data_IF_319455346209
#
_entry.id   IF_319455346209
#
_cell.length_a   1.000
_cell.length_b   1.000
_cell.length_c   1.000
_cell.angle_alpha   90.00
_cell.angle_beta   90.00
_cell.angle_gamma   90.00
#
_symmetry.space_group_name_H-M   'P 1'
#
loop_
_entity.id
_entity.type
_entity.pdbx_description
1 polymer ?
#
# COMPACT_ATOMS: atom_id res chain seq x y z
N UNK A 1 28.29 -6.40 -1.80
CA UNK A 1 27.61 -5.83 -3.06
C UNK A 1 27.22 -4.25 -2.94
N UNK A 2 27.03 -3.48 -3.63
CA UNK A 2 26.38 -1.91 -4.22
C UNK A 2 25.07 -2.56 -4.58
N UNK A 3 24.05 -2.09 -4.22
CA UNK A 3 22.85 -1.99 -5.02
C UNK A 3 22.48 -0.84 -5.29
N UNK A 4 21.66 -0.28 -6.69
CA UNK A 4 21.44 0.42 -7.08
C UNK A 4 20.00 1.00 -6.30
N UNK A 5 20.23 2.22 -5.60
CA UNK A 5 18.89 2.86 -4.41
C UNK A 5 17.54 3.07 -5.30
N UNK A 6 17.58 2.82 -6.68
CA UNK A 6 16.63 3.37 -7.78
C UNK A 6 15.70 2.28 -7.98
N UNK A 7 16.63 1.33 -8.67
CA UNK A 7 15.64 -0.06 -9.48
C UNK A 7 16.12 -1.62 -8.53
N UNK A 8 17.22 -1.42 -7.36
CA UNK A 8 17.74 -3.12 -6.81
C UNK A 8 18.57 -3.61 -7.92
N UNK A 9 19.06 -3.10 -8.80
CA UNK A 9 19.73 -4.21 -9.20
C UNK A 9 21.45 -4.21 -8.65
N UNK A 10 21.85 -5.35 -8.60
CA UNK A 10 23.29 -5.33 -8.47
C UNK A 10 24.31 -4.57 -8.98
N UNK A 11 25.21 -4.00 -8.11
CA UNK A 11 26.12 -3.35 -9.01
C UNK A 11 27.74 -3.43 -8.82
N UNK A 12 28.44 -3.43 -9.43
CA UNK A 12 30.17 -3.82 -9.62
C UNK A 12 30.55 -2.20 -8.39
N UNK A 13 31.53 -2.99 -7.79
CA UNK A 13 32.07 -2.02 -6.48
C UNK A 13 32.29 -0.90 -7.30
N UNK A 14 32.35 -0.64 -7.85
CA UNK A 14 33.68 0.32 -9.16
C UNK A 14 32.81 1.09 -9.82
N UNK A 15 31.21 0.55 -10.29
CA UNK A 15 30.56 1.20 -10.97
C UNK A 15 29.96 3.40 -10.32
N UNK A 16 30.40 3.74 -11.53
CA UNK A 16 29.84 5.19 -11.42
C UNK A 16 27.71 5.29 -11.36
N UNK A 17 27.34 4.34 -12.55
CA UNK A 17 25.90 4.45 -12.90
C UNK A 17 25.46 3.14 -12.76
N UNK A 18 24.18 3.24 -12.97
CA UNK A 18 23.48 1.83 -12.43
C UNK A 18 23.70 1.61 -14.00
N UNK A 19 24.00 0.10 -14.62
CA UNK A 19 23.84 -0.28 -15.39
C UNK A 19 22.49 -0.99 -16.14
N UNK A 20 21.58 -0.89 -15.68
CA UNK A 20 19.78 -1.13 -15.68
C UNK A 20 18.98 -0.35 -15.57
N UNK A 21 19.45 0.92 -14.95
CA UNK A 21 18.36 2.30 -14.91
C UNK A 21 18.81 3.82 -15.19
N UNK A 22 20.37 3.69 -15.56
CA UNK A 22 21.59 4.80 -15.22
C UNK A 22 21.20 5.83 -14.40
N UNK A 23 20.50 5.37 -12.92
CA UNK A 23 20.90 6.09 -12.14
C UNK A 23 22.27 6.77 -11.46
N UNK A 24 23.08 7.43 -11.43
CA UNK A 24 24.51 7.95 -10.70
C UNK A 24 24.89 7.22 -9.41
N UNK A 25 25.40 6.52 -9.27
CA UNK A 25 25.92 5.83 -7.65
C UNK A 25 26.64 6.90 -7.00
N UNK A 26 26.40 7.53 -5.90
CA UNK A 26 26.43 8.23 -5.05
C UNK A 26 27.78 7.50 -4.48
N UNK A 27 29.09 8.12 -4.31
CA UNK A 27 30.67 7.28 -3.92
C UNK A 27 30.57 7.54 -2.16
N UNK A 28 29.38 8.46 -1.40
CA UNK A 28 29.45 8.95 -0.38
C UNK A 28 28.61 7.84 0.24
N UNK A 29 29.18 6.35 0.62
CA UNK A 29 28.66 5.91 1.46
C UNK A 29 30.04 5.09 2.17
N UNK A 30 30.99 5.32 2.81
CA UNK A 30 31.46 5.60 3.84
C UNK A 30 31.16 6.26 4.62
N UNK A 31 30.64 6.27 6.18
CA UNK A 31 30.48 6.89 7.50
C UNK A 31 29.37 8.15 7.28
N UNK A 32 28.02 6.95 7.66
CA UNK A 32 26.82 7.44 8.18
C UNK A 32 26.21 6.32 9.23
N UNK A 33 27.01 5.09 9.22
CA UNK A 33 26.79 4.72 11.24
C UNK A 33 27.62 4.07 11.98
N UNK A 34 28.21 5.11 12.60
CA UNK A 34 28.82 5.15 14.11
C UNK A 34 29.02 6.77 13.65
N UNK A 35 28.33 7.75 14.59
CA UNK A 35 28.78 7.52 16.14
C UNK A 35 28.09 8.88 16.51
N UNK A 36 27.47 8.45 17.47
CA UNK A 36 26.66 9.41 18.50
C UNK A 36 26.89 8.80 20.07
N UNK A 37 28.04 8.80 20.75
CA UNK A 37 28.25 8.59 21.98
C UNK A 37 29.86 8.73 22.10
N UNK A 38 30.33 9.16 23.29
CA UNK A 38 31.56 10.03 24.02
C UNK A 38 32.43 11.39 23.69
N UNK A 39 31.91 12.08 24.24
CA UNK A 39 32.80 13.47 24.60
C UNK A 39 34.24 13.46 24.61
N UNK A 40 34.92 14.69 24.69
CA UNK A 40 36.30 14.57 25.54
C UNK A 40 37.30 14.33 24.61
N UNK A 41 38.21 15.61 24.27
CA UNK A 41 39.59 15.59 24.73
C UNK A 41 40.84 15.05 24.02
N UNK A 42 41.66 16.01 22.93
CA UNK A 42 42.45 16.61 22.67
C UNK A 42 43.38 16.57 21.61
N UNK A 43 44.10 17.66 21.44
CA UNK A 43 44.97 18.06 20.09
C UNK A 43 46.21 17.18 19.41
N UNK A 44 46.23 17.75 17.82
CA UNK A 44 47.58 17.93 17.48
C UNK A 44 47.82 16.48 17.05
N UNK A 45 48.55 15.82 15.31
CA UNK A 45 49.41 17.13 14.80
C UNK A 45 49.38 16.21 13.55
N UNK A 46 49.77 16.99 12.35
CA UNK A 46 50.52 16.57 11.34
C UNK A 46 50.30 15.14 10.05
N UNK A 47 50.38 15.72 9.35
CA UNK A 47 50.86 15.48 7.95
C UNK A 47 51.69 14.64 7.00
N UNK A 48 51.87 13.71 6.14
CA UNK A 48 52.25 14.26 4.70
C UNK A 48 51.72 13.11 3.79
N UNK A 49 51.34 13.26 2.75
CA UNK A 49 52.61 12.31 1.13
C UNK A 49 52.26 10.95 1.32
N UNK A 50 52.19 10.26 0.06
CA UNK A 50 51.98 10.99 -1.23
C UNK A 50 52.29 9.39 -2.58
N UNK A 51 51.80 9.04 -3.44
CA UNK A 51 52.23 8.64 -4.50
C UNK A 51 51.97 7.15 -4.60
N UNK A 52 51.19 6.36 -5.21
CA UNK A 52 51.04 6.31 -6.78
C UNK A 52 52.46 4.92 -7.05
N UNK A 53 52.06 4.38 -7.31
CA UNK A 53 52.85 3.54 -8.94
C UNK A 53 52.17 2.40 -9.27
N UNK A 54 51.33 2.39 -10.42
CA UNK A 54 50.48 1.06 -11.64
C UNK A 54 51.68 0.47 -12.08
N UNK A 55 51.67 -0.65 -12.25
CA UNK A 55 51.65 -1.07 -13.40
C UNK A 55 51.60 -3.12 -13.21
N UNK A 56 51.44 -4.08 -13.81
CA UNK A 56 50.72 -3.91 -14.77
C UNK A 56 49.81 -5.82 -15.43
N UNK A 57 49.25 -5.74 -16.18
CA UNK A 57 48.69 -7.04 -17.07
C UNK A 57 49.47 -8.14 -16.71
N UNK A 58 48.30 -9.15 -16.87
CA UNK A 58 48.58 -10.00 -17.86
C UNK A 58 46.91 -11.00 -17.74
N UNK A 59 46.85 -10.92 -19.46
CA UNK A 59 45.41 -11.82 -19.83
C UNK A 59 45.87 -13.57 -19.65
N UNK A 60 44.78 -13.66 -19.62
CA UNK A 60 44.59 -15.91 -20.14
C UNK A 60 43.36 -16.22 -19.26
N UNK A 61 42.83 -16.41 -20.47
CA UNK A 61 41.37 -17.34 -20.68
C UNK A 61 41.84 -18.26 -21.69
N UNK A 62 41.52 -19.40 -21.84
CA UNK A 62 40.21 -20.56 -21.13
C UNK A 62 40.04 -21.61 -21.10
N UNK A 63 38.66 -22.11 -20.98
CA UNK A 63 37.94 -23.38 -21.25
C UNK A 63 37.53 -24.28 -20.03
N UNK A 64 36.45 -24.19 -19.76
CA UNK A 64 35.47 -25.63 -19.32
C UNK A 64 35.99 -26.34 -19.11
N UNK A 65 34.98 -26.91 -17.65
CA UNK A 65 35.08 -28.23 -16.91
C UNK A 65 33.43 -28.44 -16.74
N UNK A 66 32.92 -28.71 -16.94
CA UNK A 66 31.49 -30.15 -16.37
C UNK A 66 32.21 -30.65 -15.33
N UNK A 67 31.45 -30.95 -14.49
CA UNK A 67 30.88 -32.01 -13.78
C UNK A 67 29.70 -32.16 -12.56
N UNK A 68 28.67 -32.42 -12.55
CA UNK A 68 27.82 -33.04 -11.54
C UNK A 68 28.29 -33.32 -10.02
N UNK A 69 27.63 -32.48 -9.18
CA UNK A 69 27.18 -33.30 -8.05
C UNK A 69 25.78 -33.39 -7.78
N UNK A 70 25.41 -34.44 -7.83
CA UNK A 70 23.28 -34.60 -7.79
C UNK A 70 23.55 -34.29 -5.90
N UNK A 71 22.15 -33.73 -5.68
CA UNK A 71 21.38 -34.72 -4.69
C UNK A 71 19.72 -33.97 -4.26
N UNK A 72 19.17 -35.34 -5.10
CA UNK A 72 17.96 -35.51 -4.73
C UNK A 72 17.52 -35.45 -3.22
N UNK A 73 16.27 -35.10 -3.43
CA UNK A 73 15.15 -35.38 -2.52
C UNK A 73 13.47 -35.20 -3.35
N UNK A 74 13.08 -36.54 -3.74
CA UNK A 74 11.17 -36.60 -4.44
C UNK A 74 10.76 -36.88 -3.25
N UNK A 75 9.26 -35.95 -3.11
CA UNK A 75 8.24 -37.09 -3.87
C UNK A 75 6.82 -36.36 -4.25
N UNK A 76 6.59 -37.15 -5.38
CA UNK A 76 5.72 -36.62 -6.41
C UNK A 76 4.44 -36.60 -5.93
N UNK A 77 3.44 -35.85 -6.75
CA UNK A 77 1.80 -35.96 -6.33
C UNK A 77 1.29 -36.76 -7.86
N UNK A 78 0.18 -37.32 -7.38
CA UNK A 78 -1.04 -37.87 -8.29
C UNK A 78 -2.47 -37.63 -7.49
N UNK A 79 -3.33 -37.24 -7.22
CA UNK A 79 -4.54 -37.62 -8.05
C UNK A 79 -5.21 -38.43 -7.47
N UNK A 80 -6.45 -38.57 -6.57
CA UNK A 80 -7.89 -38.66 -7.56
C UNK A 80 -8.93 -38.35 -6.73
N UNK A 81 -10.09 -38.09 -7.32
CA UNK A 81 -11.36 -37.55 -6.92
C UNK A 81 -12.73 -38.60 -6.54
N UNK A 82 -13.73 -37.90 -5.84
CA UNK A 82 -15.01 -38.16 -5.88
C UNK A 82 -15.73 -39.29 -4.21
N UNK A 83 -16.55 -38.77 -3.53
CA UNK A 83 -18.04 -38.75 -3.98
C UNK A 83 -18.90 -37.82 -2.69
N UNK A 84 -19.42 -36.99 -2.89
CA UNK A 84 -20.72 -36.94 -2.72
C UNK A 84 -21.60 -37.63 -1.60
N UNK A 85 -22.50 -36.55 -1.02
CA UNK A 85 -23.89 -36.23 -0.71
C UNK A 85 -24.08 -34.95 -0.07
N UNK A 86 -25.24 -34.57 -0.71
CA UNK A 86 -26.39 -33.73 -0.09
C UNK A 86 -26.78 -34.76 1.03
N UNK A 87 -27.35 -33.91 1.94
CA UNK A 87 -29.05 -33.80 2.58
C UNK A 87 -29.54 -32.63 3.30
N UNK A 88 -30.37 -32.00 3.25
CA UNK A 88 -31.40 -30.95 3.86
C UNK A 88 -31.98 -31.68 5.28
N UNK A 89 -32.23 -30.81 5.89
CA UNK A 89 -33.43 -30.63 6.88
C UNK A 89 -33.54 -30.13 7.97
N UNK A 90 -33.87 -28.92 8.41
CA UNK A 90 -34.54 -27.97 9.65
C UNK A 90 -35.87 -29.30 9.60
N UNK A 91 -36.03 -29.42 10.96
CA UNK A 91 -37.10 -29.60 11.63
C UNK A 91 -36.89 -30.51 13.48
N UNK A 92 -37.59 -29.09 14.19
CA UNK A 92 -38.67 -29.43 15.20
C UNK A 92 -38.61 -30.96 16.38
N UNK A 93 -38.64 -30.07 17.57
CA UNK A 93 -38.59 -30.52 18.50
C UNK A 93 -39.31 -32.22 19.70
N UNK A 94 -38.61 -31.84 20.99
CA UNK A 94 -39.43 -32.64 21.55
C UNK A 94 -39.08 -34.41 22.18
N UNK A 95 -39.13 -34.64 23.19
CA UNK A 95 -39.30 -34.04 24.37
C UNK A 95 -38.62 -35.55 25.43
N UNK A 96 -38.72 -35.60 26.92
CA UNK A 96 -38.51 -36.19 27.76
C UNK A 96 -37.63 -36.83 28.18
N UNK A 97 -36.95 -37.05 29.56
CA UNK A 97 -37.42 -36.14 30.39
C UNK A 97 -36.57 -37.43 31.21
N UNK A 98 -35.54 -36.74 32.81
CA UNK A 98 -36.12 -36.98 33.90
C UNK A 98 -34.26 -36.66 34.31
N UNK A 99 -34.36 -35.97 35.63
CA UNK A 99 -34.92 -35.64 37.06
C UNK A 99 -34.15 -35.17 38.26
N UNK A 100 -34.62 -34.11 39.44
CA UNK A 100 -34.16 -34.27 40.55
C UNK A 100 -32.78 -33.13 40.47
N UNK A 101 -33.44 -31.71 41.19
CA UNK A 101 -34.47 -31.52 42.05
C UNK A 101 -34.89 -29.94 42.32
N UNK A 102 -36.56 -30.10 42.23
CA UNK A 102 -36.87 -28.37 42.74
C UNK A 102 -36.66 -28.16 43.71
N UNK A 103 -36.61 -26.78 44.46
CA UNK A 103 -37.53 -25.85 44.49
C UNK A 103 -38.49 -25.68 45.28
N UNK A 104 -39.16 -24.89 46.22
CA UNK A 104 -39.99 -23.83 46.15
C UNK A 104 -39.74 -22.48 46.83
N UNK A 105 -40.39 -21.51 46.77
CA UNK A 105 -41.08 -20.48 46.44
C UNK A 105 -41.96 -20.33 47.82
N UNK A 106 -42.32 -19.37 48.38
CA UNK A 106 -43.43 -18.46 47.87
C UNK A 106 -43.66 -16.95 48.16
N UNK A 107 -44.72 -16.47 47.47
CA UNK A 107 -45.05 -14.95 47.40
C UNK A 107 -44.45 -13.64 47.94
N UNK A 108 -45.31 -13.09 46.30
CA UNK A 108 -45.03 -11.71 46.37
C UNK A 108 -46.50 -11.06 47.19
N UNK A 109 -47.04 -10.14 47.42
CA UNK A 109 -46.34 -8.53 46.90
C UNK A 109 -45.46 -7.23 47.41
N UNK A 110 -45.58 -5.93 46.60
CA UNK A 110 -45.42 -4.84 47.00
C UNK A 110 -46.23 -4.03 48.05
N UNK A 111 -44.97 -3.19 48.67
CA UNK A 111 -45.64 -2.60 49.59
C UNK A 111 -45.86 -1.01 49.03
N UNK A 112 -47.01 -0.81 49.34
CA UNK A 112 -47.57 1.01 49.66
C UNK A 112 -49.11 0.98 50.07
N UNK A 113 -48.86 1.25 51.35
CA UNK A 113 -49.81 2.25 51.59
C UNK A 113 -49.55 2.66 53.59
N UNK A 114 -49.53 3.69 53.94
CA UNK A 114 -49.98 4.31 54.98
C UNK A 114 -50.80 3.85 56.07
N UNK A 115 -50.71 4.05 57.53
CA UNK A 115 -51.53 4.37 58.42
C UNK A 115 -51.76 3.88 59.31
N UNK A 116 -51.48 3.87 60.73
CA UNK A 116 -51.75 3.88 61.82
C UNK A 116 -52.84 2.58 62.68
N UNK A 117 -53.00 2.37 63.33
CA UNK A 117 -53.20 2.11 64.97
C UNK A 117 -52.46 1.38 65.99
N UNK A 118 -51.97 2.13 66.86
CA UNK A 118 -52.21 1.29 68.46
C UNK A 118 -52.49 0.11 69.09
N UNK A 119 -51.48 -0.02 69.98
CA UNK A 119 -52.10 -0.80 71.44
C UNK A 119 -51.55 -2.21 71.23
N UNK A 120 -50.85 -2.85 72.06
CA UNK A 120 -50.86 -3.12 73.14
C UNK A 120 -49.78 -3.67 74.11
N UNK A 121 -49.04 -3.14 75.12
CA UNK A 121 -47.78 -3.01 76.19
C UNK A 121 -48.83 -4.24 77.07
N UNK A 122 -47.87 -6.08 77.36
CA UNK A 122 -48.15 -6.21 78.24
C UNK A 122 -47.05 -6.99 78.77
N UNK A 123 -46.44 -6.54 79.66
CA UNK A 123 -45.24 -7.24 80.63
C UNK A 123 -45.48 -9.04 80.71
N UNK A 124 -44.29 -9.54 80.98
CA UNK A 124 -43.85 -10.86 81.46
C UNK A 124 -42.32 -10.59 81.89
N UNK A 125 -42.54 -11.28 83.43
CA UNK A 125 -41.31 -10.45 84.04
C UNK A 125 -39.70 -11.53 84.14
N UNK A 126 -38.67 -11.26 84.34
CA UNK A 126 -37.82 -12.04 85.50
C UNK A 126 -37.32 -13.59 85.24
N UNK A 127 -36.23 -13.58 84.88
CA UNK A 127 -35.32 -14.25 85.66
C UNK A 127 -33.71 -13.91 85.44
N UNK A 128 -32.49 -13.79 86.53
CA UNK A 128 -31.86 -13.55 86.54
C UNK A 128 -30.85 -14.89 87.44
N UNK A 129 -30.20 -15.51 86.35
CA UNK A 129 -29.01 -16.22 87.27
C UNK A 129 -27.83 -15.89 86.34
N UNK A 130 -26.96 -15.60 87.50
CA UNK A 130 -25.50 -15.01 87.06
C UNK A 130 -24.73 -16.26 87.27
N UNK A 131 -23.76 -16.42 86.01
CA UNK A 131 -22.68 -17.61 86.50
C UNK A 131 -21.53 -16.89 85.83
N UNK A 132 -20.76 -16.52 86.90
CA UNK A 132 -19.82 -15.73 86.62
C UNK A 132 -18.70 -17.34 85.95
N UNK A 133 -18.18 -16.47 84.77
CA UNK A 133 -17.09 -17.36 84.26
C UNK A 133 -15.74 -16.67 84.38
N UNK A 134 -14.90 -17.35 84.99
CA UNK A 134 -13.75 -17.16 84.85
C UNK A 134 -12.72 -16.45 83.66
N UNK A 135 -12.95 -14.86 83.79
CA UNK A 135 -12.40 -14.51 82.65
C UNK A 135 -10.40 -15.19 82.86
N UNK A 136 -10.36 -15.77 82.33
CA UNK A 136 -8.53 -16.32 81.46
C UNK A 136 -8.28 -15.19 80.53
N UNK A 137 -7.13 -13.87 81.09
CA UNK A 137 -6.75 -13.28 79.95
C UNK A 137 -6.26 -13.74 79.06
N UNK A 138 -7.23 -13.59 78.10
CA UNK A 138 -6.72 -13.91 76.65
C UNK A 138 -5.73 -12.78 76.27
N UNK A 139 -4.16 -12.80 76.49
CA UNK A 139 -3.27 -11.95 75.77
C UNK A 139 -3.64 -11.83 74.70
N UNK A 140 -4.14 -10.21 74.14
CA UNK A 140 -4.46 -9.82 72.73
C UNK A 140 -2.80 -9.83 72.65
N UNK A 141 -2.37 -10.81 71.57
CA UNK A 141 -1.12 -10.21 70.31
C UNK A 141 -1.96 -9.33 69.17
N UNK A 142 -1.95 -8.46 69.35
CA UNK A 142 -1.64 -7.35 68.51
C UNK A 142 -0.69 -6.71 67.87
N UNK A 143 0.35 -7.59 67.66
CA UNK A 143 1.14 -7.70 66.73
C UNK A 143 1.34 -8.08 65.20
N UNK A 144 0.43 -9.07 64.59
CA UNK A 144 0.47 -9.53 63.44
C UNK A 144 -0.66 -9.03 62.55
N UNK A 145 -1.60 -9.26 62.42
CA UNK A 145 -3.20 -9.51 61.90
C UNK A 145 -2.92 -8.05 60.56
N UNK A 146 -2.68 -6.90 61.77
CA UNK A 146 -2.53 -5.75 60.68
C UNK A 146 -1.80 -5.85 59.63
N UNK A 147 -0.36 -6.61 59.88
CA UNK A 147 0.90 -6.85 58.85
C UNK A 147 0.86 -7.46 57.66
N UNK A 148 -0.42 -9.17 58.13
CA UNK A 148 -0.95 -9.83 57.25
C UNK A 148 -1.89 -9.21 56.26
N UNK A 149 -3.09 -8.45 56.60
CA UNK A 149 -3.66 -7.54 56.14
C UNK A 149 -3.06 -6.25 55.03
N UNK A 150 -2.06 -6.04 55.13
CA UNK A 150 -1.24 -4.91 54.63
C UNK A 150 -1.14 -5.62 53.67
N UNK A 151 -0.09 -6.77 54.42
CA UNK A 151 0.80 -8.00 53.00
C UNK A 151 -0.32 -8.47 51.83
N UNK A 152 -1.55 -8.83 52.31
CA UNK A 152 -2.88 -8.98 51.39
C UNK A 152 -3.11 -8.01 50.17
N UNK A 153 -3.16 -6.94 51.31
CA UNK A 153 -3.71 -5.72 50.14
C UNK A 153 -2.54 -5.16 49.16
N UNK A 154 -0.97 -4.90 49.47
CA UNK A 154 0.00 -4.90 48.53
C UNK A 154 -0.18 -6.59 47.84
N UNK A 155 -0.32 -7.24 47.99
CA UNK A 155 0.05 -8.40 46.76
C UNK A 155 -1.18 -8.57 46.07
N UNK A 156 -2.89 -8.00 46.15
CA UNK A 156 -3.94 -7.73 45.13
C UNK A 156 -3.29 -6.79 44.21
N UNK A 157 -2.72 -5.36 44.97
CA UNK A 157 -2.55 -4.37 43.99
C UNK A 157 -1.17 -4.37 43.03
N UNK A 158 -1.03 -5.49 43.38
CA UNK A 158 0.65 -6.18 42.65
C UNK A 158 0.31 -6.85 41.49
N UNK A 159 -1.11 -8.00 41.61
CA UNK A 159 -1.24 -8.72 40.91
C UNK A 159 -2.65 -7.96 39.95
N UNK A 160 -3.78 -7.42 40.17
CA UNK A 160 -4.28 -5.89 39.63
C UNK A 160 -3.55 -5.25 38.34
N UNK A 161 -2.18 -4.58 39.11
CA UNK A 161 -1.31 -3.85 38.52
C UNK A 161 -0.68 -4.77 37.34
N UNK A 162 -0.53 -5.91 37.50
CA UNK A 162 0.21 -6.80 36.58
C UNK A 162 -0.91 -7.47 35.43
N UNK A 163 -1.92 -7.79 36.03
CA UNK A 163 -3.33 -7.70 34.68
C UNK A 163 -3.56 -6.57 33.82
N UNK A 164 -3.56 -4.91 34.68
CA UNK A 164 -3.74 -3.83 33.72
C UNK A 164 -2.70 -3.97 32.85
N UNK A 165 -1.35 -4.04 32.99
CA UNK A 165 -0.36 -4.16 32.39
C UNK A 165 -0.22 -5.14 31.04
N UNK A 166 -0.68 -6.63 31.28
CA UNK A 166 -1.16 -7.27 30.61
C UNK A 166 -1.69 -7.35 29.25
N UNK A 167 -2.99 -6.23 29.92
CA UNK A 167 -4.24 -5.86 29.20
C UNK A 167 -3.96 -4.88 28.46
N UNK A 168 -2.94 -4.15 28.84
CA UNK A 168 -3.31 -2.40 28.51
C UNK A 168 -3.38 -1.85 27.07
N UNK A 169 -2.63 -3.15 26.09
CA UNK A 169 -3.18 -2.95 25.01
C UNK A 169 -4.15 -3.47 24.02
N UNK A 170 -5.04 -4.15 24.72
CA UNK A 170 -6.38 -4.75 24.58
C UNK A 170 -6.88 -3.55 25.06
N UNK A 171 -7.18 -3.18 26.19
CA UNK A 171 -7.71 -1.98 26.41
C UNK A 171 -7.52 -0.96 25.95
N UNK A 172 -6.35 -0.35 25.63
CA UNK A 172 -6.59 0.41 25.16
C UNK A 172 -7.25 0.23 23.33
N UNK A 173 -7.11 -0.52 22.93
CA UNK A 173 -7.54 -1.40 21.05
C UNK A 173 -9.33 -0.89 21.58
N UNK A 174 -9.57 -1.03 22.34
CA UNK A 174 -11.00 -1.40 22.56
C UNK A 174 -11.55 -0.28 22.95
N UNK A 175 -10.77 0.60 23.70
CA UNK A 175 -11.18 2.27 24.14
C UNK A 175 -11.21 3.04 22.56
N UNK A 176 -10.03 2.87 21.69
CA UNK A 176 -10.42 3.36 20.57
C UNK A 176 -10.87 3.25 19.31
N UNK A 177 -11.59 1.82 19.21
CA UNK A 177 -12.22 1.31 18.34
C UNK A 177 -13.74 1.99 18.90
N UNK A 178 -13.98 2.06 20.39
CA UNK A 178 -15.68 1.96 20.96
C UNK A 178 -15.80 3.70 20.48
N UNK A 179 -14.65 4.51 20.78
CA UNK A 179 -14.52 5.81 20.65
C UNK A 179 -14.57 6.41 19.10
N UNK A 180 -13.87 5.49 17.94
CA UNK A 180 -14.48 5.68 16.98
C UNK A 180 -15.85 5.70 16.56
N UNK A 181 -16.69 4.70 17.09
CA UNK A 181 -17.94 4.88 17.19
C UNK A 181 -18.98 5.58 17.43
N UNK A 182 -18.84 6.91 18.71
CA UNK A 182 -19.28 7.51 18.99
C UNK A 182 -18.57 8.85 18.13
N UNK A 183 -17.32 9.18 17.32
CA UNK A 183 -16.99 10.36 16.63
C UNK A 183 -17.95 10.78 15.46
N UNK A 184 -18.06 12.00 15.08
CA UNK A 184 -19.23 12.42 13.88
C UNK A 184 -17.99 12.59 12.90
N UNK A 185 -17.36 12.84 12.76
CA UNK A 185 -16.21 13.66 11.86
C UNK A 185 -15.20 12.09 10.85
N UNK A 186 -15.10 12.04 9.66
CA UNK A 186 -14.34 10.90 9.60
C UNK A 186 -13.04 11.48 9.95
N UNK A 187 -12.60 12.14 9.77
CA UNK A 187 -10.90 12.65 10.14
C UNK A 187 -10.90 12.22 11.64
N UNK A 188 -11.78 13.08 13.06
CA UNK A 188 -11.69 11.93 14.10
C UNK A 188 -11.61 10.51 14.15
N UNK A 189 -12.79 9.72 13.48
CA UNK A 189 -12.88 8.54 13.56
C UNK A 189 -11.52 7.68 12.68
N UNK A 190 -10.80 8.37 11.57
CA UNK A 190 -9.31 7.70 11.17
C UNK A 190 -8.12 8.25 12.29
N UNK A 191 -8.07 9.04 13.03
CA UNK A 191 -7.42 9.55 14.20
C UNK A 191 -7.34 8.00 15.44
N UNK A 192 -8.45 7.48 15.35
CA UNK A 192 -9.19 6.35 16.45
C UNK A 192 -8.68 5.55 15.74
N UNK A 193 -8.80 4.76 14.76
CA UNK A 193 -8.26 3.84 14.04
C UNK A 193 -7.16 4.02 14.21
N UNK A 194 -5.99 5.28 13.46
CA UNK A 194 -4.51 4.83 13.44
C UNK A 194 -4.22 4.73 15.14
N UNK A 195 -4.83 5.14 16.00
CA UNK A 195 -4.51 4.92 17.82
C UNK A 195 -4.80 3.51 17.77
N UNK A 196 -5.88 2.55 17.40
CA UNK A 196 -6.42 1.34 17.31
C UNK A 196 -4.87 0.45 16.63
N UNK A 197 -4.56 0.80 15.95
CA UNK A 197 -3.37 -0.34 14.91
C UNK A 197 -1.94 0.10 15.58
N UNK A 198 -1.94 0.88 16.63
CA UNK A 198 -0.26 0.80 17.39
C UNK A 198 -0.80 0.32 18.01
N UNK A 199 -1.85 -0.63 18.90
CA UNK A 199 -1.94 -1.33 19.92
C UNK A 199 -2.39 -2.58 19.11
N UNK A 200 -3.37 -2.66 18.55
CA UNK A 200 -3.52 -4.04 17.72
C UNK A 200 -4.28 -3.97 16.25
N UNK A 201 -2.90 -4.53 15.21
CA UNK A 201 -3.03 -4.12 14.11
C UNK A 201 -4.12 -6.18 13.44
N UNK A 202 -5.55 -5.32 13.29
CA UNK A 202 -6.44 -6.06 12.78
C UNK A 202 -7.40 -5.75 11.51
N UNK A 203 -7.63 -6.79 10.58
CA UNK A 203 -8.56 -6.69 9.46
C UNK A 203 -10.13 -6.15 9.66
N UNK A 204 -10.57 -5.74 10.97
CA UNK A 204 -11.39 -4.92 11.02
C UNK A 204 -10.89 -3.13 11.53
N UNK A 205 -9.92 -3.12 11.98
CA UNK A 205 -9.65 -1.83 11.73
C UNK A 205 -9.30 -1.52 9.70
N UNK A 206 -8.70 -2.11 9.51
CA UNK A 206 -8.51 -1.88 8.19
C UNK A 206 -9.90 -1.79 7.31
N UNK A 207 -10.84 -3.01 7.21
CA UNK A 207 -12.32 -2.65 6.86
C UNK A 207 -12.67 -1.21 7.40
N UNK A 208 -12.51 -1.03 8.19
CA UNK A 208 -13.07 0.48 8.94
C UNK A 208 -12.56 1.89 8.57
N UNK A 209 -11.07 1.44 8.23
CA UNK A 209 -10.04 2.42 7.64
C UNK A 209 -11.04 3.00 6.03
N UNK A 210 -11.10 1.49 5.61
CA UNK A 210 -11.66 1.28 3.89
C UNK A 210 -12.99 2.34 3.62
N UNK A 211 -14.16 1.96 4.66
CA UNK A 211 -15.14 2.21 4.88
C UNK A 211 -15.26 3.79 4.76
N UNK A 212 -14.38 4.52 5.66
CA UNK A 212 -14.10 5.88 5.66
C UNK A 212 -13.72 6.52 4.49
N UNK A 213 -12.61 5.88 3.68
CA UNK A 213 -12.03 7.11 2.61
C UNK A 213 -12.04 6.38 1.77
N UNK A 214 -12.73 5.43 1.24
CA UNK A 214 -13.56 4.98 -0.25
C UNK A 214 -14.56 5.78 -1.23
N UNK A 215 -14.84 6.22 -0.58
CA UNK A 215 -15.97 7.31 -0.89
C UNK A 215 -15.71 9.08 -1.21
N UNK A 216 -14.10 9.02 -0.61
CA UNK A 216 -13.76 10.23 -0.61
C UNK A 216 -12.82 10.45 -1.95
N UNK A 217 -12.65 12.33 -2.10
CA UNK A 217 -11.90 12.42 -3.68
C UNK A 217 -10.35 11.89 -3.02
N UNK A 218 -9.78 12.98 -2.04
CA UNK A 218 -8.78 12.65 -1.37
C UNK A 218 -8.16 11.02 -0.69
N UNK A 219 -9.14 9.80 -0.98
CA UNK A 219 -9.00 9.01 -0.05
C UNK A 219 -7.33 8.84 -0.23
N UNK A 220 -6.47 8.71 -1.00
CA UNK A 220 -4.79 8.37 -1.35
C UNK A 220 -3.99 9.44 -0.30
N UNK A 221 -4.17 10.56 0.07
CA UNK A 221 -3.86 11.55 1.09
C UNK A 221 -4.15 11.05 2.49
N UNK A 222 -5.99 10.64 3.03
CA UNK A 222 -5.87 10.29 3.99
C UNK A 222 -5.43 8.79 4.24
N UNK A 223 -5.40 7.65 3.98
CA UNK A 223 -4.81 6.58 4.34
C UNK A 223 -3.20 7.07 4.43
N UNK A 224 -3.02 7.56 3.18
CA UNK A 224 -1.34 8.14 3.51
C UNK A 224 -0.78 8.75 5.27
N UNK A 225 -2.09 9.53 5.68
CA UNK A 225 -1.86 10.01 7.22
C UNK A 225 -1.74 9.19 8.09
N UNK A 226 -2.48 7.91 7.97
CA UNK A 226 -3.10 6.65 8.84
C UNK A 226 -1.68 6.10 9.03
N UNK A 227 -0.93 6.98 9.93
CA UNK A 227 0.80 6.47 9.98
C UNK A 227 1.31 4.89 10.84
N UNK A 228 0.42 4.93 11.18
CA UNK A 228 0.20 2.76 12.06
C UNK A 228 0.04 1.87 11.34
N UNK A 229 -0.11 2.12 9.34
CA UNK A 229 -0.67 1.20 8.57
C UNK A 229 0.96 0.65 8.24
N UNK A 230 0.85 -0.46 7.64
CA UNK A 230 1.78 -1.26 7.03
C UNK A 230 1.68 -0.54 5.20
N UNK A 231 2.81 -0.51 4.57
CA UNK A 231 2.77 0.11 3.34
C UNK A 231 2.12 -0.85 2.44
N UNK A 232 1.94 -2.29 2.28
CA UNK A 232 1.33 -2.79 1.66
C UNK A 232 0.05 -2.82 1.68
N UNK A 233 -0.91 -2.38 3.29
CA UNK A 233 -1.93 -2.70 3.45
C UNK A 233 -2.72 -0.78 2.89
N UNK A 234 -1.84 -0.31 2.92
CA UNK A 234 -1.68 1.47 2.39
C UNK A 234 -1.80 1.43 1.61
N UNK A 235 -1.37 0.48 0.37
CA UNK A 235 -1.35 0.32 -1.06
C UNK A 235 -2.74 -0.68 -1.30
N UNK A 236 -2.94 -0.95 -0.69
CA UNK A 236 -4.11 -2.25 -0.85
C UNK A 236 -5.31 -1.65 -0.74
N UNK A 237 -5.47 -0.46 0.26
CA UNK A 237 -6.19 0.50 0.81
C UNK A 237 -6.57 1.42 -0.54
N UNK A 238 -5.55 2.05 -0.92
CA UNK A 238 -5.31 3.11 -1.86
C UNK A 238 -5.72 2.56 -3.52
N UNK A 239 -5.59 1.23 -4.12
CA UNK A 239 -6.04 0.08 -4.90
C UNK A 239 -7.17 0.11 -4.94
N UNK A 240 -7.95 -0.20 -3.88
CA UNK A 240 -9.56 -1.05 -3.86
C UNK A 240 -10.14 -0.03 -3.21
N UNK A 241 -9.95 1.39 -2.83
CA UNK A 241 -10.94 3.07 -2.86
C UNK A 241 -10.88 3.28 -4.16
N UNK A 242 -9.57 3.20 -4.57
CA UNK A 242 -9.53 3.84 -6.41
C UNK A 242 -10.36 2.83 -7.07
N UNK A 243 -10.45 2.14 -7.39
CA UNK A 243 -11.28 0.51 -7.93
C UNK A 243 -12.81 1.06 -8.02
N UNK A 244 -13.18 1.06 -6.51
CA UNK A 244 -14.81 1.27 -5.91
C UNK A 244 -15.03 3.03 -6.49
N UNK A 245 -13.97 3.84 -6.43
CA UNK A 245 -14.49 5.35 -7.15
C UNK A 245 -15.07 5.09 -8.42
N UNK A 246 -13.34 4.38 -9.24
CA UNK A 246 -13.54 4.08 -10.80
C UNK A 246 -15.04 3.68 -11.46
N UNK A 247 -15.37 2.54 -10.61
CA UNK A 247 -16.93 2.18 -11.05
C UNK A 247 -18.07 3.01 -10.57
N UNK A 248 -18.05 3.55 -9.71
CA UNK A 248 -19.07 4.54 -9.31
C UNK A 248 -18.99 5.61 -10.11
N UNK A 249 -17.70 6.15 -10.97
CA UNK A 249 -17.28 6.71 -11.39
C UNK A 249 -18.25 6.85 -13.07
N UNK A 250 -17.66 5.57 -13.44
CA UNK A 250 -18.02 4.77 -14.78
C UNK A 250 -19.66 4.57 -14.90
N UNK A 251 -20.53 3.72 -13.82
CA UNK A 251 -21.98 3.71 -13.64
C UNK A 251 -22.55 5.15 -13.31
N UNK A 252 -22.03 6.34 -13.12
CA UNK A 252 -22.43 7.02 -13.35
C UNK A 252 -22.18 8.33 -14.68
N UNK A 253 -21.52 7.77 -15.64
CA UNK A 253 -20.89 8.30 -17.21
C UNK A 253 -19.79 9.18 -17.04
N UNK A 254 -19.51 9.28 -15.54
CA UNK A 254 -18.09 10.30 -15.47
C UNK A 254 -16.96 9.41 -16.11
N UNK A 255 -16.50 9.15 -17.20
CA UNK A 255 -15.59 8.44 -17.76
C UNK A 255 -13.97 9.02 -17.77
N UNK A 256 -13.83 9.76 -17.60
CA UNK A 256 -12.69 10.68 -17.04
C UNK A 256 -12.54 10.62 -15.46
N UNK A 257 -12.97 11.03 -14.46
CA UNK A 257 -12.99 10.55 -13.53
C UNK A 257 -12.66 9.20 -13.01
N UNK A 258 -13.46 8.14 -13.96
CA UNK A 258 -12.95 6.78 -13.88
C UNK A 258 -11.46 6.60 -14.43
N UNK A 259 -10.97 6.90 -15.50
CA UNK A 259 -9.65 6.96 -16.29
C UNK A 259 -8.98 7.32 -14.54
N UNK A 260 -8.84 8.49 -14.52
CA UNK A 260 -7.88 8.83 -13.14
C UNK A 260 -8.17 8.29 -12.19
N UNK A 261 -9.11 7.65 -11.91
CA UNK A 261 -9.21 6.99 -10.42
C UNK A 261 -8.31 5.37 -10.67
N UNK A 262 -9.04 4.60 -11.91
CA UNK A 262 -7.58 3.99 -12.59
C UNK A 262 -6.23 3.80 -12.34
N UNK A 263 -6.03 4.82 -13.28
CA UNK A 263 -4.25 5.63 -13.20
C UNK A 263 -4.28 5.50 -11.54
N UNK A 264 -4.78 6.14 -10.63
CA UNK A 264 -4.20 5.98 -8.88
C UNK A 264 -4.32 4.46 -8.74
N UNK A 265 -5.28 3.73 -9.00
CA UNK A 265 -4.78 2.67 -8.66
C UNK A 265 -3.46 1.40 -9.77
N UNK A 266 -3.15 2.43 -10.36
CA UNK A 266 -1.95 2.16 -11.16
C UNK A 266 -0.85 1.70 -10.68
N UNK A 267 -0.95 3.57 -10.32
CA UNK A 267 0.42 3.66 -8.99
C UNK A 267 0.48 3.13 -7.90
N UNK A 268 -0.12 2.10 -7.67
CA UNK A 268 -0.16 1.21 -6.68
C UNK A 268 -0.05 -0.28 -6.89
N UNK A 269 0.20 -0.64 -8.18
CA UNK A 269 0.28 -2.00 -8.92
C UNK A 269 -1.30 -2.37 -9.16
N UNK A 270 -2.35 -1.98 -9.65
CA UNK A 270 -3.40 -2.41 -10.86
C UNK A 270 -3.16 -2.34 -12.05
N UNK A 271 -3.07 -3.25 -13.00
CA UNK A 271 -3.86 -3.42 -14.44
C UNK A 271 -5.45 -2.70 -14.75
N UNK A 272 -4.82 -1.83 -14.98
CA UNK A 272 -6.28 -1.21 -15.63
C UNK A 272 -6.74 -1.87 -16.51
N UNK A 273 -6.40 -2.72 -17.44
CA UNK A 273 -7.19 -3.56 -18.49
C UNK A 273 -7.56 -4.71 -17.59
N UNK A 274 -7.90 -5.18 -16.38
CA UNK A 274 -8.37 -5.88 -15.97
C UNK A 274 -9.81 -5.34 -15.10
N UNK A 275 -9.74 -4.23 -15.23
CA UNK A 275 -10.95 -3.37 -15.01
C UNK A 275 -12.05 -3.67 -15.74
N UNK A 276 -13.38 -4.50 -15.56
CA UNK A 276 -14.69 -5.30 -16.14
C UNK A 276 -14.90 -4.38 -17.26
N UNK A 277 -15.37 -3.05 -17.33
CA UNK A 277 -15.61 -2.24 -18.54
C UNK A 277 -14.59 -0.90 -19.34
N UNK A 278 -13.43 -1.56 -18.74
CA UNK A 278 -12.23 -1.27 -19.61
C UNK A 278 -12.26 -0.93 -21.01
N UNK A 279 -12.58 -1.90 -21.72
CA UNK A 279 -13.33 -1.51 -23.20
C UNK A 279 -14.03 -0.58 -23.69
N UNK A 280 -14.93 -0.64 -22.96
CA UNK A 280 -15.68 0.55 -23.43
C UNK A 280 -15.81 1.62 -22.70
N UNK A 281 -15.01 1.73 -21.49
CA UNK A 281 -14.35 3.26 -21.00
C UNK A 281 -13.14 3.58 -22.08
N UNK A 282 -12.54 3.02 -22.61
CA UNK A 282 -11.58 3.48 -23.20
C UNK A 282 -12.30 3.71 -24.40
N UNK A 283 -12.99 3.58 -25.22
CA UNK A 283 -14.08 3.73 -26.48
C UNK A 283 -14.75 4.92 -26.27
N UNK A 284 -15.36 4.83 -24.71
CA UNK A 284 -16.05 6.12 -24.39
C UNK A 284 -15.53 7.68 -24.31
N UNK A 285 -13.81 7.20 -23.79
CA UNK A 285 -12.99 8.38 -23.83
C UNK A 285 -12.64 8.93 -25.16
N UNK A 286 -12.37 8.08 -26.03
CA UNK A 286 -11.35 8.33 -27.52
C UNK A 286 -13.43 8.18 -28.41
N UNK A 287 -14.27 9.19 -28.19
CA UNK A 287 -15.40 9.15 -29.61
C UNK A 287 -14.72 9.17 -30.02
N UNK A 288 -14.45 8.02 -31.55
CA UNK A 288 -14.07 8.34 -32.94
C UNK A 288 -14.76 9.65 -33.44
N UNK A 289 -14.40 10.90 -33.57
CA UNK A 289 -14.45 11.50 -34.92
C UNK A 289 -14.64 10.22 -35.58
N UNK A 290 -14.99 10.19 -36.59
CA UNK A 290 -15.42 8.94 -37.65
C UNK A 290 -14.40 9.31 -38.91
N UNK A 291 -12.91 9.28 -38.94
CA UNK A 291 -12.06 8.72 -39.54
C UNK A 291 -11.64 7.89 -39.48
N UNK A 292 -12.10 6.72 -40.25
CA UNK A 292 -11.48 5.62 -41.14
C UNK A 292 -9.94 5.88 -41.12
N UNK A 293 -9.00 5.10 -40.68
CA UNK A 293 -7.71 4.98 -40.98
C UNK A 293 -7.46 5.80 -42.40
N UNK A 294 -7.40 6.90 -42.63
CA UNK A 294 -7.08 7.90 -43.26
C UNK A 294 -5.59 7.46 -43.94
N UNK A 295 -5.76 6.54 -45.07
CA UNK A 295 -4.96 6.01 -46.00
C UNK A 295 -4.19 7.23 -47.01
N UNK A 296 -5.02 8.14 -46.43
CA UNK A 296 -4.14 9.58 -47.22
C UNK A 296 -3.82 10.28 -46.53
N UNK A 297 -2.51 10.74 -46.93
CA UNK A 297 -1.43 11.74 -45.90
C UNK A 297 -2.07 12.97 -45.62
N UNK A 298 -2.57 13.08 -44.32
CA UNK A 298 -3.28 14.38 -43.69
C UNK A 298 -2.35 14.97 -43.08
N UNK A 299 -1.98 15.82 -43.70
CA UNK A 299 -0.66 16.87 -42.83
C UNK A 299 -1.32 17.13 -41.51
N UNK A 300 -1.74 16.63 -40.78
CA UNK A 300 -2.02 17.48 -39.40
C UNK A 300 -0.60 17.97 -38.59
N UNK A 301 -1.08 19.66 -38.63
CA UNK A 301 0.09 20.49 -37.74
C UNK A 301 0.00 20.44 -36.32
N UNK A 302 1.21 19.82 -35.86
CA UNK A 302 0.91 19.49 -34.49
C UNK A 302 2.23 20.94 -34.29
N UNK A 303 2.23 21.44 -33.04
CA UNK A 303 2.97 22.23 -32.75
C UNK A 303 3.55 21.86 -31.49
N UNK A 304 5.00 22.20 -31.40
CA UNK A 304 6.06 22.50 -30.60
C UNK A 304 5.67 22.45 -29.13
N UNK A 305 5.88 22.00 -28.06
CA UNK A 305 5.80 22.17 -26.55
C UNK A 305 7.25 22.85 -26.43
N UNK A 306 8.64 22.90 -27.04
CA UNK A 306 9.53 23.25 -26.52
C UNK A 306 9.58 24.77 -27.08
N UNK A 307 9.81 25.90 -25.84
CA UNK A 307 10.07 27.58 -26.34
C UNK A 307 11.43 27.58 -27.26
N UNK A 308 11.98 26.50 -27.70
CA UNK A 308 13.37 26.87 -28.65
C UNK A 308 13.13 25.63 -29.66
N UNK A 309 12.70 25.64 -30.43
CA UNK A 309 12.48 25.08 -31.58
C UNK A 309 13.69 26.15 -32.49
N UNK A 310 14.67 25.33 -33.43
CA UNK A 310 16.17 25.87 -34.42
C UNK A 310 15.42 25.77 -35.48
N UNK A 311 13.69 25.75 -35.67
CA UNK A 311 13.43 25.81 -36.62
C UNK A 311 12.32 26.88 -37.18
N UNK A 312 12.33 28.22 -38.02
CA UNK A 312 11.93 28.82 -38.33
C UNK A 312 10.28 28.65 -38.77
N UNK A 313 9.87 27.28 -38.63
CA UNK A 313 8.88 26.96 -38.77
C UNK A 313 7.52 25.93 -38.05
N UNK A 314 6.79 26.35 -37.27
CA UNK A 314 6.18 25.93 -35.94
C UNK A 314 5.79 24.42 -35.98
N UNK A 315 5.63 24.19 -37.58
CA UNK A 315 4.84 23.07 -37.99
C UNK A 315 5.47 21.97 -38.18
N UNK A 316 5.05 20.88 -37.65
CA UNK A 316 6.03 19.39 -37.60
C UNK A 316 4.68 18.69 -38.89
N UNK A 317 5.49 18.39 -40.19
CA UNK A 317 4.34 17.27 -41.12
C UNK A 317 4.40 15.96 -40.48
N UNK A 318 3.15 16.30 -39.38
CA UNK A 318 3.55 14.65 -39.18
C UNK A 318 2.59 13.84 -40.40
N UNK A 319 2.67 12.36 -40.19
CA UNK A 319 2.80 11.42 -41.52
C UNK A 319 0.59 11.08 -41.20
N UNK A 320 0.46 11.64 -40.56
CA UNK A 320 -0.78 10.96 -39.53
C UNK A 320 -0.43 9.68 -38.95
N UNK A 321 -1.46 8.79 -38.83
CA UNK A 321 -1.20 7.82 -37.91
C UNK A 321 -0.82 6.44 -39.40
N UNK A 322 0.69 7.03 -39.68
CA UNK A 322 1.12 5.55 -40.73
C UNK A 322 1.88 4.81 -39.65
N UNK A 323 1.15 3.56 -40.71
CA UNK A 323 1.86 2.42 -40.07
C UNK A 323 2.67 1.85 -40.88
N UNK A 324 3.93 1.62 -40.69
CA UNK A 324 5.31 0.92 -41.01
C UNK A 324 5.11 -0.47 -40.79
N UNK A 325 5.08 -1.32 -41.79
CA UNK A 325 4.98 -2.72 -40.99
C UNK A 325 6.50 -3.39 -40.31
N UNK A 326 7.40 -2.41 -41.15
CA UNK A 326 9.33 -2.53 -40.64
C UNK A 326 9.12 -1.14 -39.99
N UNK A 327 10.08 -1.45 -39.29
CA UNK A 327 10.45 0.04 -38.34
C UNK A 327 11.63 0.88 -39.50
N UNK A 328 12.16 0.49 -40.47
CA UNK A 328 12.97 0.95 -41.30
C UNK A 328 12.61 2.13 -41.98
N UNK A 329 10.81 2.37 -42.02
CA UNK A 329 9.91 3.31 -42.48
C UNK A 329 9.75 4.43 -41.62
N UNK A 330 10.19 4.24 -40.37
CA UNK A 330 10.33 5.48 -39.32
C UNK A 330 11.77 6.24 -39.25
N UNK A 331 12.70 5.46 -40.21
CA UNK A 331 14.33 6.35 -39.69
C UNK A 331 14.00 7.91 -40.32
N UNK A 332 13.74 7.52 -41.87
CA UNK A 332 13.25 8.78 -42.78
C UNK A 332 12.35 10.02 -42.11
N UNK A 333 11.61 9.18 -41.82
CA UNK A 333 10.61 10.29 -40.86
C UNK A 333 10.51 11.65 -39.75
N UNK A 334 10.02 12.69 -40.35
CA UNK A 334 10.50 13.79 -39.05
C UNK A 334 9.49 14.11 -38.32
N UNK A 335 7.85 13.37 -38.36
CA UNK A 335 6.76 13.31 -37.69
C UNK A 335 7.06 12.58 -36.02
N UNK A 336 5.87 12.87 -34.88
CA UNK A 336 5.58 11.92 -34.39
C UNK A 336 5.11 10.66 -35.06
N UNK A 337 5.69 9.38 -34.47
CA UNK A 337 4.49 7.90 -34.88
C UNK A 337 3.17 8.09 -34.52
N UNK A 338 3.29 8.76 -33.09
CA UNK A 338 1.47 8.37 -32.48
C UNK A 338 1.40 10.26 -32.35
N UNK A 339 0.84 10.96 -32.57
CA UNK A 339 0.93 12.15 -33.24
C UNK A 339 0.06 12.91 -31.62
N UNK A 340 -1.11 11.65 -31.02
CA UNK A 340 -1.97 12.13 -30.71
C UNK A 340 -1.70 11.26 -29.22
N UNK A 341 -0.74 11.17 -28.96
CA UNK A 341 -0.49 10.48 -27.67
C UNK A 341 -0.34 11.07 -26.24
N UNK A 342 -0.44 12.07 -26.31
CA UNK A 342 -0.17 13.26 -25.33
C UNK A 342 -1.46 13.66 -25.20
N UNK A 343 -2.92 13.49 -26.07
CA UNK A 343 -3.93 13.96 -26.30
C UNK A 343 -5.26 13.12 -25.56
N UNK A 344 -4.85 11.97 -26.08
CA UNK A 344 -6.24 10.58 -25.69
C UNK A 344 -5.21 9.41 -25.39
N UNK A 345 -5.76 8.20 -25.11
CA UNK A 345 -5.89 6.90 -25.09
C UNK A 345 -5.90 6.31 -25.48
N UNK A 346 -4.46 5.74 -25.82
CA UNK A 346 -4.66 4.52 -26.48
C UNK A 346 -5.37 3.79 -26.37
N UNK A 347 -5.47 2.48 -27.59
CA UNK A 347 -6.01 1.27 -27.33
C UNK A 347 -5.24 -0.12 -27.73
N UNK A 348 -5.08 -0.90 -26.63
CA UNK A 348 -4.27 -2.54 -27.13
C UNK A 348 -4.72 -2.89 -28.69
N UNK A 349 -5.90 -2.73 -28.92
CA UNK A 349 -6.21 -2.83 -30.11
C UNK A 349 -4.94 -2.14 -31.97
N UNK A 350 -5.49 -0.93 -31.85
CA UNK A 350 -4.10 -0.01 -31.81
C UNK A 350 -2.66 -0.55 -31.60
N UNK A 351 -1.89 -0.24 -30.78
CA UNK A 351 -0.63 -0.67 -30.34
C UNK A 351 -0.14 -2.09 -30.88
N UNK A 352 -1.44 -3.36 -31.12
CA UNK A 352 -0.92 -4.48 -31.43
C UNK A 352 -0.62 -4.59 -32.96
N UNK A 353 -0.73 -3.48 -33.69
CA UNK A 353 -0.19 -3.72 -34.96
C UNK A 353 1.45 -3.10 -35.19
N UNK A 354 2.05 -2.43 -34.02
CA UNK A 354 3.18 -2.22 -34.14
C UNK A 354 3.79 -3.26 -33.64
N UNK A 355 5.30 -3.16 -34.31
CA UNK A 355 6.43 -4.16 -33.91
C UNK A 355 7.02 -4.18 -32.79
N UNK A 356 7.80 -4.93 -31.93
CA UNK A 356 8.17 -4.80 -30.55
C UNK A 356 9.30 -3.25 -30.59
N UNK A 357 10.18 -3.37 -31.88
CA UNK A 357 11.11 -2.03 -31.88
C UNK A 357 10.21 -1.25 -31.68
N UNK A 358 9.12 -0.67 -32.88
CA UNK A 358 8.59 0.35 -32.91
C UNK A 358 7.78 0.81 -31.80
N UNK A 359 7.19 -0.16 -30.95
CA UNK A 359 6.64 0.17 -29.52
C UNK A 359 7.71 0.99 -28.58
N UNK A 360 8.86 0.13 -28.99
CA UNK A 360 10.06 1.10 -27.93
C UNK A 360 10.22 2.23 -28.60
N UNK A 361 9.95 2.80 -29.55
CA UNK A 361 10.12 4.09 -30.10
C UNK A 361 9.11 4.67 -29.85
N UNK A 362 7.87 4.21 -29.87
CA UNK A 362 6.72 5.18 -29.59
C UNK A 362 7.14 5.77 -28.10
N UNK A 363 7.01 4.61 -27.00
CA UNK A 363 6.80 4.79 -25.61
C UNK A 363 8.03 6.25 -25.25
N UNK A 364 9.11 5.62 -25.98
CA UNK A 364 10.04 6.46 -25.91
C UNK A 364 10.16 8.48 -26.40
N UNK A 365 9.10 8.23 -27.49
CA UNK A 365 8.97 9.33 -28.25
C UNK A 365 7.87 10.32 -27.07
N UNK A 366 7.21 9.73 -26.19
CA UNK A 366 6.72 10.19 -25.28
C UNK A 366 7.62 11.09 -24.31
N UNK A 367 8.28 10.88 -24.25
CA UNK A 367 9.66 11.33 -23.33
C UNK A 367 10.89 12.16 -24.06
N UNK A 368 10.67 11.88 -25.12
CA UNK A 368 11.74 12.66 -26.17
C UNK A 368 11.01 13.98 -26.45
N UNK A 369 9.67 13.85 -26.33
CA UNK A 369 8.57 15.61 -26.50
C UNK A 369 9.00 16.41 -25.64
N UNK A 370 9.38 15.86 -24.56
CA UNK A 370 10.12 16.80 -23.47
C UNK A 370 11.39 17.15 -23.17
N UNK A 371 12.17 16.22 -24.50
CA UNK A 371 13.28 16.63 -24.39
C UNK A 371 14.24 15.68 -23.20
N UNK A 372 13.63 14.55 -22.96
CA UNK A 372 14.36 13.18 -22.23
C UNK A 372 16.25 12.83 -23.24
N UNK A 373 16.61 12.97 -22.11
CA UNK A 373 17.94 12.66 -22.86
C UNK A 373 18.80 10.96 -22.55
N UNK A 374 18.22 10.79 -23.69
CA UNK A 374 18.49 9.22 -23.99
C UNK A 374 20.38 8.26 -23.35
N UNK A 375 20.41 7.69 -22.57
CA UNK A 375 21.57 7.19 -22.07
C UNK A 375 21.60 5.85 -23.57
N UNK A 376 20.67 5.26 -23.69
CA UNK A 376 20.73 4.27 -24.92
C UNK A 376 20.76 4.49 -26.47
N UNK A 377 22.20 3.91 -26.95
CA UNK A 377 22.19 4.50 -28.48
C UNK A 377 21.41 4.38 -28.92
N UNK A 378 20.25 3.33 -29.33
CA UNK A 378 19.36 3.36 -29.93
C UNK A 378 17.84 4.55 -30.42
N UNK A 379 17.57 5.04 -29.05
CA UNK A 379 17.17 5.67 -29.04
C UNK A 379 17.52 7.45 -28.88
N UNK A 380 18.59 7.40 -29.06
CA UNK A 380 19.68 8.46 -29.12
C UNK A 380 19.63 8.56 -30.61
N UNK A 381 20.13 7.53 -30.85
CA UNK A 381 19.95 7.61 -32.58
C UNK A 381 19.21 8.46 -33.72
N UNK A 382 18.42 7.59 -33.05
CA UNK A 382 16.69 7.63 -33.74
C UNK A 382 16.70 9.47 -33.58
N UNK A 383 16.65 9.46 -32.02
CA UNK A 383 15.86 10.51 -31.65
C UNK A 383 16.50 12.11 -32.08
N UNK A 384 18.05 12.38 -32.17
CA UNK A 384 18.65 13.35 -32.86
C UNK A 384 18.54 13.68 -33.94
N UNK A 385 17.65 12.70 -35.01
CA UNK A 385 17.78 12.76 -36.05
C UNK A 385 16.70 13.22 -36.26
N UNK A 386 15.51 13.40 -35.45
CA UNK A 386 14.22 14.34 -35.73
C UNK A 386 14.15 15.89 -35.41
N UNK A 387 14.01 16.44 -36.23
CA UNK A 387 14.03 18.22 -36.33
C UNK A 387 13.40 18.91 -34.81
N UNK A 388 12.13 17.79 -34.45
CA UNK A 388 11.81 18.61 -33.48
C UNK A 388 12.17 18.14 -31.82
N UNK A 389 12.95 17.25 -31.91
CA UNK A 389 14.15 16.69 -30.90
C UNK A 389 14.59 17.76 -29.94
N UNK A 390 14.48 18.23 -28.97
CA UNK A 390 15.41 19.44 -28.31
C UNK A 390 15.78 18.48 -27.20
N UNK A 391 16.93 17.98 -26.67
CA UNK A 391 17.56 17.66 -25.44
C UNK A 391 17.37 19.20 -24.52
N UNK A 392 16.58 18.41 -22.91
CA UNK A 392 16.63 19.32 -21.78
C UNK A 392 16.69 19.06 -20.82
N UNK A 393 18.23 19.59 -20.40
CA UNK A 393 18.59 18.67 -19.22
C UNK A 393 18.06 19.00 -17.44
N UNK A 394 16.90 19.55 -18.18
CA UNK A 394 15.49 19.86 -16.83
C UNK A 394 14.63 19.06 -16.67
N UNK A 395 14.48 18.30 -17.60
CA UNK A 395 13.30 16.97 -17.73
C UNK A 395 14.21 15.82 -17.43
N UNK A 396 13.90 15.09 -16.49
CA UNK A 396 13.92 14.08 -15.84
C UNK A 396 13.73 12.75 -15.74
N UNK A 397 12.48 12.63 -16.81
CA UNK A 397 11.52 11.67 -17.27
C UNK A 397 10.91 10.89 -16.25
N UNK A 398 10.28 11.44 -14.97
CA UNK A 398 9.82 11.57 -13.77
C UNK A 398 8.48 11.28 -14.12
N UNK A 399 7.53 10.54 -13.81
CA UNK A 399 5.79 9.94 -14.00
C UNK A 399 4.99 11.67 -13.68
N UNK A 400 5.88 12.37 -12.89
CA UNK A 400 5.00 13.66 -12.27
C UNK A 400 5.51 14.75 -13.92
N UNK A 401 6.41 14.84 -15.07
CA UNK A 401 6.49 15.60 -15.60
C UNK A 401 5.86 15.62 -16.83
N UNK A 402 5.17 14.00 -17.00
CA UNK A 402 3.73 13.98 -17.67
C UNK A 402 3.12 13.97 -17.97
N UNK A 403 1.62 14.10 -18.69
CA UNK A 403 0.75 14.44 -18.49
C UNK A 403 -0.34 12.72 -18.16
N UNK A 404 -1.47 12.81 -18.17
CA UNK A 404 -1.92 12.01 -17.79
C UNK A 404 -2.21 10.51 -18.69
N UNK A 405 -2.89 11.39 -19.98
CA UNK A 405 -2.73 10.55 -21.65
C UNK A 405 -0.90 9.81 -21.62
N UNK A 406 -0.10 10.52 -21.73
CA UNK A 406 1.27 10.37 -21.89
C UNK A 406 1.52 9.17 -20.70
N UNK A 407 0.96 9.38 -19.58
CA UNK A 407 1.66 8.21 -18.50
C UNK A 407 0.84 6.89 -18.22
N UNK A 408 -0.49 7.25 -18.96
CA UNK A 408 -1.29 5.66 -19.50
C UNK A 408 -0.46 5.56 -20.65
N UNK A 409 -0.41 5.73 -21.64
CA UNK A 409 -0.23 5.41 -22.80
C UNK A 409 1.35 4.75 -22.61
N UNK A 410 1.96 5.24 -21.89
CA UNK A 410 3.42 4.63 -22.12
C UNK A 410 3.58 3.39 -21.52
N UNK A 411 2.98 3.79 -20.39
CA UNK A 411 2.34 1.90 -19.35
C UNK A 411 1.83 1.21 -20.27
N UNK A 412 0.77 1.11 -21.17
CA UNK A 412 0.06 0.24 -21.66
C UNK A 412 1.15 0.05 -23.06
N UNK A 413 1.73 0.35 -23.83
CA UNK A 413 2.89 0.58 -24.54
C UNK A 413 3.91 -0.49 -24.04
N UNK A 414 4.36 -0.14 -22.52
CA UNK A 414 5.15 -0.99 -21.87
C UNK A 414 4.44 -2.13 -21.75
N UNK A 415 3.43 -2.60 -21.48
CA UNK A 415 2.96 -3.86 -21.41
C UNK A 415 2.67 -4.58 -22.41
N UNK A 416 2.34 -4.07 -23.51
CA UNK A 416 2.16 -4.60 -25.29
C UNK A 416 3.78 -5.22 -25.46
N UNK A 417 4.77 -4.27 -25.28
CA UNK A 417 5.93 -4.32 -25.99
C UNK A 417 6.49 -5.49 -24.91
N UNK A 418 6.25 -5.72 -23.97
CA UNK A 418 6.71 -7.39 -22.95
C UNK A 418 6.18 -8.31 -23.42
N UNK A 419 4.65 -8.54 -24.22
CA UNK A 419 4.39 -9.49 -24.53
C UNK A 419 4.93 -9.75 -26.03
N UNK A 420 4.88 -9.18 -26.86
CA UNK A 420 5.97 -9.29 -28.23
C UNK A 420 7.46 -9.38 -27.64
#
# INVERSE_FOLDING_TARGET
MKYCVKCGNSLDNDAKFCNKCGQQVNNDSKDMYTTKLNTEKIDAEKINTEKISLKKVNDIKPNNLNNNVENTFVIDKDKIDLNKDKLDLNKGNKDVNKSYENSIKDNIPSNNNENIIKNNERRIKSSNLDRRIMEEPIREEKGNKALIVVGIILGLIIVISAVLFIFRKDIAYTHFMKKSNTETSETSKLVCYNKALKYKYTQEVLDNVYEVVRKNDDFSERISNVSNLKKEDAKKLIKDSAIFRAKSNFDSGNYKACMENLQKAQKVGYNINSFGDYKELVEKLNPQENTQPNTANVSNNYTYKNDHPSIANKVVNSLGNVYCKDHKGYEGVQGYIVPDSDSRYLSEAELQQYDKYTLGLIRNEIYARHGYIFGDNRYRDYFSKKNWYVPDPSFHGDDAEINDYEYYNGRLILEIEKTK
#
